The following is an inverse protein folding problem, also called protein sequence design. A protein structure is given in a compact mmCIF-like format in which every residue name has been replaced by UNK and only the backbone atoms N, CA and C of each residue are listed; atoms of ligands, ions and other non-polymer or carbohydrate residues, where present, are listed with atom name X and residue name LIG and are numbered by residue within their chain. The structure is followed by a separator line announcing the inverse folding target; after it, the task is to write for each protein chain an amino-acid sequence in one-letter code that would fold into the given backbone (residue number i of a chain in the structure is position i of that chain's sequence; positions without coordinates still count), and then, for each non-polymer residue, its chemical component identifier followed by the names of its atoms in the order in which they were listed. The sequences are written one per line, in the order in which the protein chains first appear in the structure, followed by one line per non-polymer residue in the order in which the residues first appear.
data_IF_396930068300
#
_entry.id   IF_396930068300
#
_cell.length_a   1.000
_cell.length_b   1.000
_cell.length_c   1.000
_cell.angle_alpha   90.00
_cell.angle_beta   90.00
_cell.angle_gamma   90.00
#
_symmetry.space_group_name_H-M   'P 1'
#
loop_
_entity.id
_entity.type
_entity.pdbx_description
1 polymer ?
#
# COMPACT_ATOMS: atom_id res chain seq x y z
N UNK A 1 16.19 -4.60 22.89
CA UNK A 1 17.00 -4.86 24.39
C UNK A 1 16.49 -6.52 24.61
N UNK A 2 17.79 -7.31 24.93
CA UNK A 2 17.75 -8.69 25.42
C UNK A 2 17.02 -9.56 25.90
N UNK A 3 16.10 -10.48 25.80
CA UNK A 3 16.03 -11.96 26.57
C UNK A 3 14.66 -12.22 28.32
N UNK A 4 13.93 -12.80 28.41
CA UNK A 4 14.40 -13.83 28.03
C UNK A 4 13.58 -15.68 28.22
N UNK A 5 13.47 -16.34 27.92
CA UNK A 5 13.10 -17.75 27.97
C UNK A 5 13.73 -17.98 29.54
N UNK A 6 12.16 -17.90 30.47
CA UNK A 6 12.12 -18.31 31.81
C UNK A 6 10.41 -18.48 31.94
N UNK A 7 9.72 -19.38 32.67
CA UNK A 7 8.53 -20.05 32.66
C UNK A 7 7.74 -18.66 33.68
N UNK A 8 7.04 -18.00 33.03
CA UNK A 8 6.35 -17.00 33.84
C UNK A 8 4.71 -17.38 32.65
N UNK A 9 3.39 -17.00 33.65
CA UNK A 9 2.24 -17.39 32.91
C UNK A 9 1.77 -16.32 32.13
N UNK A 10 2.59 -15.14 32.06
CA UNK A 10 2.22 -13.66 32.18
C UNK A 10 3.07 -12.95 30.95
N UNK A 11 2.86 -13.84 29.59
CA UNK A 11 3.30 -12.45 28.64
C UNK A 11 1.84 -12.06 28.49
N UNK A 12 2.43 -10.55 28.57
CA UNK A 12 1.48 -9.16 28.28
C UNK A 12 2.03 -9.37 26.86
N UNK A 13 0.28 -10.11 26.32
CA UNK A 13 0.30 -9.55 24.71
C UNK A 13 0.56 -8.81 23.81
N UNK A 14 1.42 -9.30 23.22
CA UNK A 14 2.12 -7.96 22.45
C UNK A 14 1.49 -7.84 21.53
N UNK A 15 0.49 -6.35 21.39
CA UNK A 15 -0.79 -6.25 20.75
C UNK A 15 0.14 -5.21 19.49
N UNK A 16 1.11 -4.24 19.44
CA UNK A 16 1.98 -3.61 18.16
C UNK A 16 3.06 -3.12 18.67
N UNK A 17 3.74 -4.14 17.37
CA UNK A 17 5.21 -3.40 17.03
C UNK A 17 5.58 -3.30 15.73
N UNK A 18 6.00 -1.32 15.66
CA UNK A 18 6.67 -0.90 14.47
C UNK A 18 5.66 -0.47 13.81
N UNK A 19 3.76 -0.41 14.18
CA UNK A 19 2.49 -0.35 13.36
C UNK A 19 2.11 -1.88 12.95
N UNK A 20 2.71 -2.87 13.12
CA UNK A 20 2.50 -4.14 12.92
C UNK A 20 1.61 -4.74 14.27
N UNK A 21 0.27 -5.10 14.25
CA UNK A 21 -0.79 -5.61 15.08
C UNK A 21 -0.38 -7.00 15.09
N UNK A 22 -0.26 -7.85 16.24
CA UNK A 22 -0.55 -9.31 16.24
C UNK A 22 -1.69 -8.91 16.74
N UNK A 23 -2.79 -10.14 15.85
CA UNK A 23 -3.77 -10.89 16.26
C UNK A 23 -3.61 -12.18 16.49
N UNK A 24 -3.98 -12.62 17.70
CA UNK A 24 -4.28 -14.04 17.97
C UNK A 24 -5.30 -14.39 17.97
N UNK A 25 -6.12 -15.65 17.24
CA UNK A 25 -7.43 -15.78 17.09
C UNK A 25 -6.86 -17.20 16.84
N UNK A 26 -7.69 -18.18 17.59
CA UNK A 26 -7.73 -19.72 17.45
C UNK A 26 -6.61 -20.23 17.01
N UNK A 27 -5.76 -20.65 17.90
CA UNK A 27 -4.04 -20.65 17.83
C UNK A 27 -3.64 -20.21 16.99
N UNK A 28 -3.86 -19.08 15.90
CA UNK A 28 -3.36 -18.93 14.78
C UNK A 28 -2.90 -17.45 14.85
N UNK A 29 -1.57 -17.27 14.38
CA UNK A 29 -1.07 -15.60 14.59
C UNK A 29 -1.39 -15.12 13.10
N UNK A 30 -1.97 -13.92 13.02
CA UNK A 30 -2.39 -12.93 11.40
C UNK A 30 -1.31 -11.83 12.13
N UNK A 31 -0.63 -11.11 11.12
CA UNK A 31 -0.29 -9.30 11.34
C UNK A 31 -1.09 -8.55 10.61
N UNK A 32 -1.68 -7.74 11.18
CA UNK A 32 -2.08 -6.75 10.39
C UNK A 32 -1.41 -5.44 10.66
N UNK A 33 -1.49 -4.44 9.51
CA UNK A 33 -0.89 -3.09 9.69
C UNK A 33 -2.19 -2.14 9.36
N UNK A 34 -3.41 -2.45 9.20
CA UNK A 34 -4.42 -1.75 9.00
C UNK A 34 -4.84 -0.62 10.11
N UNK A 35 -4.22 -0.65 11.45
CA UNK A 35 -4.49 0.47 12.13
C UNK A 35 -3.04 1.53 11.78
N UNK A 36 -1.79 1.39 11.68
CA UNK A 36 -0.65 1.85 11.09
C UNK A 36 -1.58 2.66 9.58
N UNK A 37 -2.14 1.86 8.72
CA UNK A 37 -1.84 2.35 7.39
C UNK A 37 -3.89 3.53 7.44
N UNK A 38 -4.33 3.28 7.95
CA UNK A 38 -5.72 4.28 8.73
C UNK A 38 -5.08 5.55 9.70
N UNK A 39 -4.26 5.94 10.39
CA UNK A 39 -3.05 6.14 10.91
C UNK A 39 -2.75 7.23 9.96
N UNK A 40 -2.07 6.89 9.23
CA UNK A 40 -1.12 7.39 8.24
C UNK A 40 -2.44 7.65 7.09
N UNK A 41 -3.40 7.39 6.66
CA UNK A 41 -4.62 7.76 6.07
C UNK A 41 -5.11 9.28 6.30
N UNK A 42 -5.37 9.00 7.87
CA UNK A 42 -6.17 10.32 8.43
C UNK A 42 -5.35 11.41 8.60
N UNK A 43 -3.57 11.24 8.81
CA UNK A 43 -2.84 12.36 8.73
C UNK A 43 -2.59 12.57 7.44
N UNK A 44 -2.82 11.87 6.49
CA UNK A 44 -2.59 12.67 5.15
C UNK A 44 -3.85 13.24 4.61
N UNK A 45 -4.86 13.44 5.31
CA UNK A 45 -6.22 14.08 5.16
C UNK A 45 -7.01 13.45 3.91
N UNK A 46 -6.79 11.79 3.39
CA UNK A 46 -7.21 11.30 2.65
C UNK A 46 -8.70 10.62 3.13
N UNK A 47 -9.26 10.68 4.53
CA UNK A 47 -10.57 10.52 4.92
C UNK A 47 -11.28 11.82 5.03
N UNK A 48 -10.21 13.00 5.39
CA UNK A 48 -11.12 13.96 5.57
C UNK A 48 -12.10 14.69 4.58
N UNK A 49 -13.52 14.42 4.71
CA UNK A 49 -14.51 15.10 3.74
C UNK A 49 -14.10 16.42 3.86
N UNK A 50 -13.54 17.30 4.26
CA UNK A 50 -13.25 18.81 4.39
C UNK A 50 -11.47 19.10 4.18
N UNK A 51 -11.93 20.37 3.16
CA UNK A 51 -11.18 21.54 3.06
C UNK A 51 -10.33 21.56 1.77
N UNK A 52 -11.09 21.21 0.71
CA UNK A 52 -9.88 21.53 -0.86
C UNK A 52 -10.89 22.68 -1.62
N UNK A 53 -10.66 23.05 -2.28
CA UNK A 53 -10.68 23.72 -3.39
C UNK A 53 -11.90 23.16 -4.58
N UNK A 54 -12.94 23.72 -4.74
CA UNK A 54 -13.82 22.89 -5.71
C UNK A 54 -12.55 23.01 -7.31
N UNK A 55 -12.77 21.28 -7.88
CA UNK A 55 -12.07 21.15 -8.86
C UNK A 55 -12.16 21.76 -9.91
N UNK A 56 -11.95 23.04 -10.66
CA UNK A 56 -12.34 23.75 -11.82
C UNK A 56 -12.72 22.97 -12.90
N UNK A 57 -11.63 21.56 -13.29
CA UNK A 57 -11.57 20.48 -14.27
C UNK A 57 -12.46 19.33 -13.73
N UNK A 58 -13.77 19.20 -13.20
CA UNK A 58 -14.46 18.17 -13.16
C UNK A 58 -14.20 17.24 -13.81
N UNK A 59 -14.45 17.25 -15.37
CA UNK A 59 -14.43 16.02 -16.45
C UNK A 59 -13.10 15.16 -16.42
N UNK A 60 -11.88 16.01 -16.58
CA UNK A 60 -10.64 15.09 -16.19
C UNK A 60 -10.61 13.94 -14.67
N UNK A 61 -11.05 15.04 -14.09
CA UNK A 61 -11.10 13.73 -12.86
C UNK A 61 -12.07 12.43 -12.98
N UNK A 62 -12.79 12.57 -13.54
CA UNK A 62 -14.50 11.85 -13.69
C UNK A 62 -13.20 10.77 -15.03
N UNK A 63 -13.35 11.10 -15.81
CA UNK A 63 -12.33 10.38 -16.55
C UNK A 63 -11.19 9.50 -16.37
N UNK A 64 -10.42 9.90 -15.38
CA UNK A 64 -9.45 9.18 -14.85
C UNK A 64 -9.88 7.88 -13.93
N UNK A 65 -10.53 8.55 -12.74
CA UNK A 65 -11.42 7.31 -11.88
C UNK A 65 -12.19 6.72 -12.81
N UNK A 66 -13.30 6.71 -14.60
CA UNK A 66 -13.54 5.94 -14.73
C UNK A 66 -12.46 4.39 -15.47
N UNK A 67 -11.53 5.21 -15.93
CA UNK A 67 -10.44 4.31 -16.21
C UNK A 67 -9.97 3.62 -15.15
N UNK A 68 -9.81 4.35 -14.03
CA UNK A 68 -9.15 2.90 -12.98
C UNK A 68 -10.17 2.28 -12.28
N UNK A 69 -11.61 2.55 -12.62
CA UNK A 69 -12.54 1.56 -12.04
C UNK A 69 -12.44 0.37 -12.88
N UNK A 70 -11.93 0.32 -14.56
CA UNK A 70 -11.96 -0.41 -15.20
C UNK A 70 -10.82 -1.36 -15.16
N UNK A 71 -9.69 -1.09 -14.69
CA UNK A 71 -8.18 -1.03 -14.57
C UNK A 71 -8.03 -2.21 -12.94
N UNK A 72 -9.60 -1.35 -11.99
CA UNK A 72 -9.36 -2.54 -10.60
C UNK A 72 -9.90 -4.17 -11.05
N UNK A 73 -10.79 -4.47 -12.45
CA UNK A 73 -10.67 -5.89 -12.86
C UNK A 73 -9.24 -6.50 -13.03
N UNK A 74 -8.48 -5.70 -13.46
CA UNK A 74 -7.24 -6.73 -13.64
C UNK A 74 -5.98 -6.57 -12.67
N UNK A 75 -6.21 -4.92 -11.67
CA UNK A 75 -5.44 -4.90 -11.30
C UNK A 75 -6.21 -4.93 -9.33
N UNK A 76 -6.24 -6.11 -8.58
CA UNK A 76 -7.27 -6.04 -7.57
C UNK A 76 -6.62 -4.82 -6.61
N UNK A 77 -5.17 -5.23 -6.25
CA UNK A 77 -4.47 -3.91 -5.14
C UNK A 77 -4.77 -3.05 -5.52
N UNK A 78 -5.44 -1.66 -6.07
CA UNK A 78 -5.79 -0.73 -6.15
C UNK A 78 -7.25 -0.59 -6.03
N UNK A 79 -7.60 -1.51 -5.80
CA UNK A 79 -9.29 -1.84 -5.66
C UNK A 79 -9.73 -0.78 -5.22
N UNK A 80 -9.28 -0.75 -3.68
CA UNK A 80 -9.95 -0.43 -2.26
C UNK A 80 -9.77 1.69 -2.62
N UNK A 81 -8.62 1.69 -2.78
CA UNK A 81 -8.23 2.63 -3.06
C UNK A 81 -9.12 3.62 -3.88
N UNK A 82 -9.46 2.24 -5.24
CA UNK A 82 -10.13 3.28 -6.25
C UNK A 82 -11.86 3.59 -5.64
N UNK A 83 -11.99 2.74 -5.01
CA UNK A 83 -13.35 2.67 -4.41
C UNK A 83 -13.85 4.22 -3.37
N UNK A 84 -12.46 4.21 -2.87
CA UNK A 84 -12.53 5.66 -2.01
C UNK A 84 -12.61 6.66 -3.29
N UNK A 85 -11.70 6.79 -3.80
CA UNK A 85 -11.65 7.87 -4.91
C UNK A 85 -13.19 8.13 -5.89
N UNK A 86 -13.56 7.09 -5.47
CA UNK A 86 -14.60 7.03 -6.49
C UNK A 86 -16.22 7.94 -6.07
N UNK A 87 -15.79 7.96 -4.44
CA UNK A 87 -17.03 8.37 -3.66
C UNK A 87 -17.28 10.09 -4.03
N UNK A 88 -16.12 10.39 -4.62
CA UNK A 88 -15.67 11.97 -4.54
C UNK A 88 -16.22 12.53 -6.20
N UNK A 89 -17.12 11.77 -6.60
CA UNK A 89 -17.72 12.61 -8.15
C UNK A 89 -17.86 13.33 -8.16
N UNK A 90 -18.98 13.39 -7.58
CA UNK A 90 -20.17 15.00 -7.35
C UNK A 90 -19.51 15.62 -7.45
N UNK A 91 -18.12 15.75 -6.45
CA UNK A 91 -17.81 17.22 -6.12
C UNK A 91 -16.19 16.86 -5.61
N UNK A 92 -15.70 16.94 -7.05
CA UNK A 92 -13.68 16.31 -6.61
C UNK A 92 -13.56 17.34 -6.29
N UNK A 93 -12.03 17.04 -5.14
CA UNK A 93 -11.12 18.35 -4.61
C UNK A 93 -10.38 18.49 -4.96
N UNK A 94 -9.61 19.67 -4.89
CA UNK A 94 -7.78 19.60 -5.31
C UNK A 94 -7.02 18.20 -4.88
N UNK A 95 -7.38 18.20 -3.44
CA UNK A 95 -7.13 17.10 -2.91
C UNK A 95 -7.17 15.43 -3.24
N UNK A 96 -8.61 14.89 -3.74
CA UNK A 96 -9.14 14.20 -3.90
C UNK A 96 -8.00 13.32 -5.96
N UNK A 97 -8.04 14.87 -6.55
CA UNK A 97 -7.48 14.70 -7.76
C UNK A 97 -6.07 14.29 -7.25
N UNK A 98 -4.97 15.03 -6.53
CA UNK A 98 -3.65 14.51 -6.43
C UNK A 98 -3.34 12.73 -5.70
N UNK A 99 -4.64 12.43 -4.64
CA UNK A 99 -4.32 10.94 -4.78
C UNK A 99 -4.74 10.24 -6.17
N UNK A 100 -5.78 10.65 -6.84
CA UNK A 100 -5.72 10.01 -8.11
C UNK A 100 -4.72 10.17 -9.21
N UNK A 101 -4.13 11.24 -9.50
CA UNK A 101 -2.43 10.83 -9.45
C UNK A 101 -1.51 10.49 -9.34
N UNK A 102 -1.37 10.50 -7.69
CA UNK A 102 -0.62 9.24 -7.19
C UNK A 102 -1.07 7.55 -7.49
N UNK A 103 -2.25 7.39 -7.41
CA UNK A 103 -2.97 6.50 -8.33
C UNK A 103 -2.24 5.41 -9.51
N UNK A 104 -2.34 6.45 -10.20
CA UNK A 104 -1.68 6.40 -11.59
C UNK A 104 -0.53 5.66 -11.65
N UNK A 105 0.17 7.18 -11.39
CA UNK A 105 1.79 6.95 -11.07
C UNK A 105 2.04 5.22 -10.64
N UNK A 106 1.35 5.30 -9.74
CA UNK A 106 1.67 3.44 -8.96
C UNK A 106 1.47 2.35 -9.89
N UNK A 107 0.29 2.80 -10.64
CA UNK A 107 0.02 1.59 -12.47
C UNK A 107 1.03 1.94 -12.68
N UNK A 108 1.85 2.90 -13.20
CA UNK A 108 2.92 2.76 -14.17
C UNK A 108 3.76 2.55 -13.49
N UNK A 109 4.42 2.42 -12.51
CA UNK A 109 5.59 1.55 -11.81
C UNK A 109 5.79 0.03 -12.35
N UNK A 110 6.89 -0.02 -13.18
CA UNK A 110 7.17 -2.16 -13.01
C UNK A 110 8.28 -1.91 -12.76
N UNK A 111 8.03 -2.79 -11.92
CA UNK A 111 9.10 -3.81 -10.81
C UNK A 111 9.22 -5.17 -11.47
N UNK A 112 10.52 -5.62 -11.80
CA UNK A 112 10.69 -6.97 -11.97
C UNK A 112 11.33 -7.31 -10.71
N UNK A 113 11.08 -8.86 -10.25
CA UNK A 113 12.11 -8.67 -9.14
C UNK A 113 12.62 -10.37 -9.79
N UNK A 114 13.65 -10.73 -9.61
CA UNK A 114 14.44 -12.21 -10.12
C UNK A 114 14.87 -12.48 -8.89
N UNK A 115 14.63 -14.01 -8.72
CA UNK A 115 15.59 -15.09 -7.75
C UNK A 115 16.43 -16.25 -8.42
N UNK A 116 17.62 -16.16 -8.27
CA UNK A 116 18.08 -17.09 -8.58
C UNK A 116 18.45 -18.11 -7.16
N UNK A 117 18.19 -19.33 -6.91
CA UNK A 117 18.25 -20.41 -5.95
C UNK A 117 19.09 -20.86 -6.55
N UNK A 118 20.53 -21.35 -5.34
CA UNK A 118 21.26 -21.68 -5.76
C UNK A 118 22.37 -21.86 -6.81
N UNK A 119 22.66 -20.44 -6.93
CA UNK A 119 23.36 -20.24 -8.27
C UNK A 119 25.02 -20.21 -7.91
N UNK A 120 25.08 -20.80 -6.42
CA UNK A 120 26.64 -21.73 -6.00
C UNK A 120 26.39 -22.75 -5.39
N UNK A 121 26.95 -23.68 -6.06
CA UNK A 121 27.04 -25.01 -5.35
C UNK A 121 27.25 -25.24 -4.44
N UNK A 122 28.29 -24.64 -3.51
CA UNK A 122 29.10 -24.43 -2.08
C UNK A 122 28.58 -23.91 -1.34
N UNK A 123 28.13 -22.78 -1.46
CA UNK A 123 27.51 -21.54 -0.56
C UNK A 123 25.92 -21.50 -0.11
N UNK A 124 25.24 -21.74 -1.90
CA UNK A 124 23.66 -22.09 -1.56
C UNK A 124 23.66 -20.35 -1.45
N UNK A 125 23.93 -19.75 -1.34
CA UNK A 125 23.67 -18.01 -1.09
C UNK A 125 22.21 -17.66 -2.75
N UNK A 126 20.98 -17.01 -1.96
CA UNK A 126 20.35 -16.81 -2.65
C UNK A 126 20.60 -15.46 -3.54
N UNK A 127 20.94 -15.50 -4.72
CA UNK A 127 21.08 -13.84 -5.69
C UNK A 127 19.51 -13.41 -5.82
N UNK A 128 19.19 -12.37 -5.19
CA UNK A 128 17.86 -11.60 -5.33
C UNK A 128 18.07 -9.99 -5.88
N UNK A 129 17.55 -10.53 -6.83
CA UNK A 129 17.93 -9.08 -7.86
C UNK A 129 16.48 -7.92 -8.23
N UNK A 130 16.07 -6.65 -8.32
CA UNK A 130 15.11 -6.43 -8.45
C UNK A 130 15.71 -5.04 -9.25
N UNK A 131 14.35 -4.95 -10.47
CA UNK A 131 14.31 -4.02 -11.03
C UNK A 131 13.52 -3.04 -11.23
N UNK A 132 13.36 -1.92 -10.80
CA UNK A 132 12.53 -0.89 -10.56
C UNK A 132 12.48 0.29 -12.17
N UNK A 133 11.43 0.29 -12.61
CA UNK A 133 11.16 0.97 -14.06
C UNK A 133 9.81 2.18 -13.73
N UNK A 134 9.76 2.97 -14.35
CA UNK A 134 9.04 4.33 -13.86
C UNK A 134 8.61 4.53 -15.60
N UNK A 135 7.52 4.18 -16.37
CA UNK A 135 7.72 3.91 -17.75
C UNK A 135 9.01 3.09 -18.79
N UNK A 136 9.29 3.75 -19.12
CA UNK A 136 10.97 2.98 -19.84
C UNK A 136 12.28 3.36 -19.15
N UNK A 137 12.23 4.20 -17.95
CA UNK A 137 13.41 4.53 -17.39
C UNK A 137 13.45 3.82 -15.82
N UNK A 138 14.77 3.35 -16.13
CA UNK A 138 15.40 2.52 -14.63
C UNK A 138 15.62 3.32 -13.81
N UNK A 139 14.95 3.19 -12.36
CA UNK A 139 15.29 4.16 -11.76
C UNK A 139 16.11 3.43 -10.42
N UNK A 140 16.08 1.99 -10.31
CA UNK A 140 16.60 1.26 -9.20
C UNK A 140 16.76 0.36 -9.26
N UNK A 141 17.85 -0.73 -9.03
CA UNK A 141 18.34 -2.14 -9.09
C UNK A 141 18.92 -2.27 -8.12
#
# INVERSE_FOLDING_TARGET
MIITSDDNPCISEVKEFLGIEVLTFNNEISLSQVTYATVLLSTAGIISQSNGTLFSKATHYLTLVGSLIYLTFTLSDIAYVVHIVSQFMVAPCSTHYFVVLRIVRYVIIKSYADVDWGRDPFDRHSTTSYYIFLGYSLIFW
#
